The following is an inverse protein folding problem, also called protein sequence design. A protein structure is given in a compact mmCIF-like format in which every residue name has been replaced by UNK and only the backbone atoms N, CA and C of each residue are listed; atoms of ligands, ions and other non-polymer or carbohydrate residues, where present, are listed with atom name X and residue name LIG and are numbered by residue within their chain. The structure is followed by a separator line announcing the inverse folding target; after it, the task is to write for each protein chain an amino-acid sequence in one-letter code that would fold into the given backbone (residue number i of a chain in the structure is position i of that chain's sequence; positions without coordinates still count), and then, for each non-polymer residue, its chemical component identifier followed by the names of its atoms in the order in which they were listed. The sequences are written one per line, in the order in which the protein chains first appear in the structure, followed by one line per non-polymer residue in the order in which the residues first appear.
data_IF_953671057309
#
_entry.id   IF_953671057309
#
_cell.length_a   1.000
_cell.length_b   1.000
_cell.length_c   1.000
_cell.angle_alpha   90.00
_cell.angle_beta   90.00
_cell.angle_gamma   90.00
#
_symmetry.space_group_name_H-M   'P 1'
#
loop_
_entity.id
_entity.type
_entity.pdbx_description
1 polymer ?
#
# COMPACT_ATOMS: atom_id res chain seq x y z
N UNK A 1 30.27 35.98 53.20
CA UNK A 1 29.88 34.00 52.57
C UNK A 1 28.90 34.10 51.77
N UNK A 2 28.21 34.24 50.57
CA UNK A 2 27.01 34.68 49.69
C UNK A 2 27.43 33.30 49.48
N UNK A 3 26.26 32.11 49.52
CA UNK A 3 26.08 31.08 48.50
C UNK A 3 25.11 31.17 47.56
N UNK A 4 26.03 31.77 45.99
CA UNK A 4 24.60 31.65 44.58
C UNK A 4 24.64 29.85 44.74
N UNK A 5 23.50 29.76 44.78
CA UNK A 5 22.66 28.70 44.20
C UNK A 5 22.53 29.30 42.55
N UNK A 6 22.96 28.28 42.12
CA UNK A 6 22.86 28.31 40.50
C UNK A 6 21.59 26.87 40.33
N UNK A 7 20.84 27.73 39.96
CA UNK A 7 19.06 26.41 39.57
C UNK A 7 20.25 26.68 37.99
N UNK A 8 20.03 25.38 37.66
CA UNK A 8 20.02 25.15 36.49
C UNK A 8 18.69 24.50 36.12
N UNK A 9 18.05 24.98 34.88
CA UNK A 9 16.69 25.06 33.99
C UNK A 9 16.65 23.43 34.01
N UNK A 10 16.18 22.65 34.51
CA UNK A 10 15.78 21.48 33.92
C UNK A 10 14.87 21.79 32.51
N UNK A 11 15.52 22.13 31.47
CA UNK A 11 14.57 21.74 30.10
C UNK A 11 14.01 20.33 30.15
N UNK A 12 13.02 20.40 30.46
CA UNK A 12 11.94 19.01 30.34
C UNK A 12 11.87 19.13 28.59
N UNK A 13 12.75 18.19 28.30
CA UNK A 13 12.28 17.99 26.75
C UNK A 13 10.68 17.48 27.04
N UNK A 14 9.84 18.13 26.64
CA UNK A 14 8.48 17.81 25.98
C UNK A 14 9.08 16.67 24.99
N UNK A 15 9.02 15.29 25.39
CA UNK A 15 8.43 14.60 24.39
C UNK A 15 7.48 14.63 23.49
N UNK A 16 7.59 15.21 22.42
CA UNK A 16 6.94 15.53 21.27
C UNK A 16 5.85 14.82 21.10
N UNK A 17 4.65 14.61 21.59
CA UNK A 17 3.22 13.95 21.72
C UNK A 17 3.39 12.87 19.90
N UNK A 18 3.43 11.90 19.80
CA UNK A 18 3.31 11.61 18.62
C UNK A 18 1.79 11.71 18.21
N UNK A 19 1.68 11.91 16.87
CA UNK A 19 0.67 13.02 16.33
C UNK A 19 -0.15 11.84 15.60
N UNK A 20 0.60 10.68 14.77
CA UNK A 20 0.15 9.73 13.78
C UNK A 20 -0.73 8.72 14.59
N UNK A 21 -2.14 8.53 14.04
CA UNK A 21 -2.45 7.50 14.02
C UNK A 21 -3.23 6.66 12.52
N UNK A 22 -2.86 7.34 11.88
CA UNK A 22 -3.38 6.77 10.31
C UNK A 22 -2.10 6.62 9.40
N UNK A 23 -1.76 5.24 8.70
CA UNK A 23 -0.79 5.50 7.90
C UNK A 23 -1.34 5.13 6.69
N UNK A 24 -0.78 5.55 5.84
CA UNK A 24 -1.01 5.05 4.36
C UNK A 24 -0.21 5.06 3.25
N UNK A 25 -0.06 3.66 2.53
CA UNK A 25 1.08 3.50 1.84
C UNK A 25 0.88 3.49 0.45
N UNK A 26 1.22 3.33 -0.66
CA UNK A 26 1.13 3.62 -2.13
C UNK A 26 1.51 2.23 -2.84
N UNK A 27 0.97 2.26 -3.48
CA UNK A 27 1.14 1.33 -4.42
C UNK A 27 2.37 0.72 -5.21
N UNK A 28 3.66 -0.08 -5.61
CA UNK A 28 4.02 0.20 -5.98
C UNK A 28 5.27 -1.00 -6.50
N UNK A 29 4.02 -2.32 -6.54
CA UNK A 29 4.94 -3.55 -7.17
C UNK A 29 5.99 -4.22 -5.99
N UNK A 30 7.55 -4.37 -6.82
CA UNK A 30 8.76 -4.49 -6.55
C UNK A 30 9.08 -3.67 -5.87
N UNK A 31 8.88 -2.61 -5.55
CA UNK A 31 9.73 -1.60 -5.06
C UNK A 31 9.00 -1.12 -3.13
N UNK A 32 7.79 -2.10 -3.33
CA UNK A 32 7.24 -2.01 -1.53
C UNK A 32 8.23 -2.53 -0.62
N UNK A 33 9.40 -3.14 -1.27
CA UNK A 33 10.28 -3.43 -0.48
C UNK A 33 11.27 -2.35 0.54
N UNK A 34 11.00 -0.94 0.01
CA UNK A 34 11.51 0.09 0.74
C UNK A 34 10.49 0.35 1.61
N UNK A 35 8.96 0.28 2.20
CA UNK A 35 8.53 -0.11 3.23
C UNK A 35 9.37 -0.66 4.70
N UNK A 36 9.88 -1.61 4.44
CA UNK A 36 10.44 -2.49 5.46
C UNK A 36 11.59 -1.69 6.21
N UNK A 37 12.49 -1.04 5.70
CA UNK A 37 13.04 0.13 6.10
C UNK A 37 12.54 1.37 6.58
N UNK A 38 11.08 1.70 6.30
CA UNK A 38 10.89 2.67 6.56
C UNK A 38 9.58 2.75 7.80
N UNK A 39 9.64 0.87 7.52
CA UNK A 39 9.04 0.78 9.35
C UNK A 39 9.36 0.84 10.11
N UNK A 40 11.04 0.37 10.33
CA UNK A 40 12.12 0.18 10.63
C UNK A 40 12.44 1.30 11.85
N UNK A 41 12.71 2.68 10.62
CA UNK A 41 12.57 4.00 11.22
C UNK A 41 11.05 4.58 12.18
N UNK A 42 10.43 4.19 11.69
CA UNK A 42 8.64 4.54 12.28
C UNK A 42 9.45 3.87 13.65
N UNK A 43 9.30 2.48 13.60
CA UNK A 43 9.34 1.85 15.04
C UNK A 43 10.05 2.43 16.08
N UNK A 44 11.11 2.91 15.52
CA UNK A 44 12.74 3.27 16.13
C UNK A 44 11.84 4.19 16.90
N UNK A 45 11.05 5.24 16.30
CA UNK A 45 10.88 6.50 16.87
C UNK A 45 9.34 6.49 17.32
N UNK A 46 8.81 4.72 18.15
CA UNK A 46 7.42 4.57 18.52
C UNK A 46 6.60 5.01 18.41
N UNK A 47 6.08 5.10 16.34
CA UNK A 47 5.39 5.58 15.70
C UNK A 47 4.25 5.04 15.63
N UNK A 48 5.32 3.16 14.54
CA UNK A 48 4.17 2.95 14.05
C UNK A 48 3.80 1.77 14.98
N UNK A 49 4.15 1.67 16.70
CA UNK A 49 3.29 1.01 17.71
C UNK A 49 1.48 2.47 18.28
N UNK A 50 1.65 3.18 17.71
CA UNK A 50 1.29 4.20 17.94
C UNK A 50 0.06 4.14 16.63
N UNK A 51 0.58 3.81 15.83
CA UNK A 51 -0.74 4.01 14.80
C UNK A 51 -1.78 3.04 14.95
N UNK A 52 -2.88 3.40 14.54
CA UNK A 52 -4.39 2.73 14.67
C UNK A 52 -5.30 1.87 13.54
N UNK A 53 -5.14 2.82 12.38
CA UNK A 53 -5.67 2.41 11.06
C UNK A 53 -4.08 2.21 10.18
N UNK A 54 -4.26 1.71 9.25
CA UNK A 54 -3.32 1.49 7.66
C UNK A 54 -4.25 1.06 6.85
N UNK A 55 -4.02 2.03 5.88
CA UNK A 55 -4.55 2.13 4.03
C UNK A 55 -3.84 1.56 3.19
N UNK A 56 -3.73 1.40 2.10
CA UNK A 56 -3.19 1.01 1.21
C UNK A 56 -3.50 0.56 0.02
N UNK A 57 -2.94 0.50 -1.38
CA UNK A 57 -3.22 -0.03 -2.25
C UNK A 57 -1.59 -0.99 -3.07
N UNK A 58 -2.15 -2.24 -3.89
CA UNK A 58 -1.21 -3.37 -4.31
C UNK A 58 -0.13 -3.16 -3.03
N UNK A 59 1.22 -3.05 -3.47
CA UNK A 59 1.73 -3.20 -2.68
C UNK A 59 1.94 -2.81 -0.95
N UNK A 60 1.19 -1.47 -1.37
CA UNK A 60 0.85 -1.09 -0.01
C UNK A 60 -0.14 -1.74 1.09
N UNK A 61 -1.60 -2.23 0.47
CA UNK A 61 -2.08 -3.12 0.99
C UNK A 61 -1.33 -4.35 1.31
N UNK A 62 -0.44 -4.88 0.85
CA UNK A 62 0.26 -5.85 1.62
C UNK A 62 1.16 -5.65 2.39
N UNK A 63 1.94 -4.85 2.72
CA UNK A 63 2.63 -3.92 3.87
C UNK A 63 2.05 -3.72 5.11
N UNK A 64 0.68 -2.87 4.65
CA UNK A 64 -0.47 -3.03 5.67
C UNK A 64 -0.90 -4.16 5.85
N UNK A 65 -0.91 -4.97 5.50
CA UNK A 65 -1.40 -5.93 5.90
C UNK A 65 -0.71 -6.54 7.11
N UNK A 66 0.78 -6.68 6.55
CA UNK A 66 1.29 -7.13 7.43
C UNK A 66 1.55 -6.55 8.97
N UNK A 67 1.74 -4.99 9.39
CA UNK A 67 1.66 -4.33 10.00
C UNK A 67 0.48 -4.77 10.80
N UNK A 68 -0.93 -4.63 10.11
CA UNK A 68 -2.27 -4.76 10.94
C UNK A 68 -2.41 -6.06 11.53
N UNK A 69 -1.86 -7.28 10.90
CA UNK A 69 -1.94 -8.85 11.83
C UNK A 69 -0.46 -8.58 12.63
N UNK A 70 0.24 -7.77 13.23
CA UNK A 70 0.97 -7.53 14.14
C UNK A 70 2.69 -8.18 13.78
N UNK A 71 2.97 -7.98 12.28
CA UNK A 71 4.42 -8.19 12.31
C UNK A 71 5.50 -7.04 12.64
N UNK A 72 6.24 -7.01 13.45
CA UNK A 72 7.25 -6.17 13.23
C UNK A 72 8.35 -5.89 12.43
N UNK A 73 8.94 -4.42 12.63
CA UNK A 73 9.67 -4.20 10.91
C UNK A 73 10.85 -5.42 10.64
N UNK A 74 11.22 -5.37 11.66
CA UNK A 74 12.54 -7.16 11.18
C UNK A 74 12.31 -8.24 10.64
N UNK A 75 10.41 -8.81 11.09
CA UNK A 75 10.29 -9.93 10.39
C UNK A 75 9.37 -9.38 8.53
N UNK A 76 8.39 -8.27 8.68
CA UNK A 76 8.85 -7.60 7.62
C UNK A 76 9.81 -7.97 6.00
N UNK A 77 10.96 -7.14 6.98
CA UNK A 77 11.88 -7.02 6.08
C UNK A 77 12.02 -8.52 5.84
N UNK A 78 12.38 -9.22 6.72
CA UNK A 78 13.06 -11.00 6.49
C UNK A 78 12.21 -11.45 5.63
N UNK A 79 10.66 -11.08 5.86
CA UNK A 79 9.69 -11.88 4.64
C UNK A 79 9.45 -11.52 3.59
N UNK A 80 9.60 -10.02 3.35
CA UNK A 80 9.85 -9.25 1.82
C UNK A 80 11.51 -10.00 1.13
N UNK A 81 12.29 -9.47 1.95
CA UNK A 81 13.43 -9.57 1.01
C UNK A 81 13.38 -10.68 0.55
N UNK A 82 13.01 -12.02 1.05
CA UNK A 82 12.94 -13.31 0.85
C UNK A 82 12.17 -13.23 -0.05
N UNK A 83 11.40 -12.80 -0.52
CA UNK A 83 9.75 -12.68 -1.27
C UNK A 83 10.01 -12.72 -2.96
N UNK A 84 10.03 -13.60 -3.88
CA UNK A 84 10.26 -13.77 -5.25
C UNK A 84 8.99 -13.42 -5.73
N UNK A 85 8.40 -12.54 -6.71
CA UNK A 85 7.03 -12.34 -6.83
C UNK A 85 6.63 -13.21 -7.90
N UNK A 86 8.03 -13.67 -8.99
CA UNK A 86 7.20 -15.09 -9.58
C UNK A 86 6.99 -16.16 -9.14
N UNK A 87 7.30 -16.92 -8.27
CA UNK A 87 6.73 -17.73 -7.56
C UNK A 87 4.78 -17.67 -6.99
N UNK A 88 4.67 -16.92 -7.35
CA UNK A 88 3.10 -16.49 -7.65
C UNK A 88 2.68 -16.88 -9.11
N UNK A 89 3.47 -17.01 -10.06
CA UNK A 89 3.02 -17.04 -11.04
C UNK A 89 2.67 -18.69 -11.73
N UNK A 90 1.15 -18.64 -11.66
CA UNK A 90 0.86 -20.14 -11.57
C UNK A 90 0.34 -19.91 -13.12
N UNK A 91 -0.62 -21.17 -13.09
CA UNK A 91 -1.27 -21.93 -14.19
C UNK A 91 -0.29 -22.56 -15.24
N UNK A 92 -1.91 -23.77 -16.00
CA UNK A 92 -0.98 -24.36 -16.74
C UNK A 92 -0.85 -24.35 -18.05
N UNK A 93 -0.07 -25.21 -19.26
CA UNK A 93 -0.18 -25.50 -20.65
C UNK A 93 0.80 -24.12 -21.22
N UNK A 94 2.32 -23.73 -20.88
CA UNK A 94 3.16 -22.87 -20.93
C UNK A 94 2.61 -21.62 -21.84
N UNK A 95 3.18 -20.89 -22.76
CA UNK A 95 2.76 -19.76 -23.57
C UNK A 95 1.06 -19.99 -23.93
N UNK A 96 0.76 -21.50 -24.49
CA UNK A 96 -0.88 -21.27 -24.89
C UNK A 96 -1.42 -21.35 -24.00
N UNK A 97 -1.23 -21.60 -22.69
CA UNK A 97 -2.54 -21.45 -21.82
C UNK A 97 -2.29 -20.12 -21.13
N UNK A 98 -0.67 -19.49 -20.99
CA UNK A 98 -0.69 -18.54 -20.82
C UNK A 98 -1.73 -17.79 -21.81
N UNK A 99 -2.04 -17.14 -23.09
CA UNK A 99 -2.49 -16.53 -23.75
C UNK A 99 -3.71 -17.18 -23.74
N UNK A 100 -4.35 -18.14 -23.85
CA UNK A 100 -5.85 -18.47 -23.41
C UNK A 100 -6.33 -17.75 -22.36
N UNK A 101 -5.47 -17.75 -21.39
CA UNK A 101 -6.46 -17.07 -20.09
C UNK A 101 -6.03 -16.13 -20.40
N UNK A 102 -5.29 -15.24 -20.99
CA UNK A 102 -5.18 -13.94 -20.71
C UNK A 102 -6.51 -13.44 -22.09
N UNK A 103 -6.89 -14.24 -23.23
CA UNK A 103 -7.97 -14.38 -23.25
C UNK A 103 -9.24 -14.28 -23.02
N UNK A 104 -9.66 -15.31 -22.10
CA UNK A 104 -10.94 -15.83 -22.00
C UNK A 104 -11.05 -15.34 -20.35
N UNK A 105 -10.11 -15.29 -19.33
CA UNK A 105 -10.05 -14.88 -18.13
C UNK A 105 -8.63 -13.90 -17.65
N UNK A 106 -8.98 -12.77 -18.46
CA UNK A 106 -8.38 -11.57 -18.75
C UNK A 106 -6.94 -11.08 -17.53
N UNK A 107 -6.57 -12.55 -17.96
CA UNK A 107 -5.23 -12.63 -16.87
C UNK A 107 -4.36 -13.50 -17.44
N UNK A 108 -3.00 -13.50 -17.02
CA UNK A 108 -1.77 -14.45 -17.61
C UNK A 108 -1.53 -15.64 -16.63
N UNK A 109 -1.84 -15.14 -15.33
CA UNK A 109 -1.68 -15.93 -13.95
C UNK A 109 -3.00 -15.89 -13.59
N UNK A 110 -2.98 -16.70 -13.02
CA UNK A 110 -4.33 -17.42 -11.66
C UNK A 110 -4.62 -16.55 -11.02
N UNK A 111 -3.45 -16.45 -10.09
CA UNK A 111 -3.12 -15.52 -9.11
C UNK A 111 -3.67 -16.76 -7.63
N UNK A 112 -4.08 -17.84 -7.81
CA UNK A 112 -4.16 -18.70 -6.40
C UNK A 112 -3.23 -18.92 -5.70
N UNK A 113 -1.78 -19.06 -6.18
CA UNK A 113 -0.90 -19.16 -4.93
C UNK A 113 -0.41 -17.97 -4.34
N UNK A 114 -0.49 -16.79 -5.16
CA UNK A 114 -0.41 -15.40 -4.23
C UNK A 114 -1.89 -15.35 -3.44
N UNK A 115 -3.01 -16.02 -3.75
CA UNK A 115 -3.82 -15.78 -2.69
C UNK A 115 -3.98 -16.82 -1.47
N UNK A 116 -3.24 -17.78 -1.80
CA UNK A 116 -2.72 -19.17 -1.34
C UNK A 116 -2.26 -18.68 0.15
N UNK A 117 -0.62 -17.74 -0.97
CA UNK A 117 0.64 -17.25 0.11
C UNK A 117 -0.07 -16.10 1.68
N UNK A 118 -1.26 -15.22 1.28
CA UNK A 118 -1.88 -14.35 1.54
C UNK A 118 -2.66 -15.08 2.90
N UNK A 119 -3.37 -16.07 2.90
CA UNK A 119 -3.99 -17.13 3.47
C UNK A 119 -3.18 -17.88 4.64
N UNK A 120 -1.85 -18.12 3.96
CA UNK A 120 -1.04 -18.33 5.08
C UNK A 120 -0.16 -17.55 5.88
N UNK A 121 -0.11 -16.03 5.58
CA UNK A 121 0.61 -15.31 6.42
C UNK A 121 -0.59 -14.69 7.53
N UNK A 122 -1.77 -14.80 7.14
CA UNK A 122 -2.72 -14.29 7.75
C UNK A 122 -2.40 -15.23 8.86
N UNK A 123 -2.96 -16.64 8.76
CA UNK A 123 -3.03 -17.66 9.58
C UNK A 123 -1.90 -17.96 10.50
N UNK A 124 -0.66 -17.65 9.90
CA UNK A 124 0.29 -17.94 10.83
C UNK A 124 0.79 -17.03 11.87
N UNK A 125 0.67 -15.51 11.62
CA UNK A 125 0.19 -14.27 12.54
C UNK A 125 -1.01 -14.84 13.80
N UNK A 126 -2.09 -14.83 13.15
CA UNK A 126 -3.59 -14.55 14.11
C UNK A 126 -4.20 -15.98 14.19
N UNK A 127 -3.42 -17.10 13.60
CA UNK A 127 -3.98 -18.45 13.71
C UNK A 127 -5.38 -18.59 13.13
N UNK A 128 -5.83 -17.76 12.29
CA UNK A 128 -7.14 -18.08 11.58
C UNK A 128 -6.63 -17.40 10.18
N UNK A 129 -6.81 -18.73 9.03
CA UNK A 129 -6.75 -17.82 7.59
C UNK A 129 -7.98 -17.48 7.05
N UNK A 130 -9.06 -17.37 7.58
CA UNK A 130 -10.18 -16.80 7.17
C UNK A 130 -10.54 -15.40 7.83
N UNK A 131 -9.58 -15.00 9.00
CA UNK A 131 -9.70 -13.77 9.27
C UNK A 131 -10.37 -12.67 8.64
N UNK A 132 -11.65 -12.07 9.37
CA UNK A 132 -12.18 -11.78 8.57
C UNK A 132 -11.87 -9.67 9.16
N UNK A 133 -12.21 -8.39 8.40
CA UNK A 133 -12.22 -7.44 8.90
C UNK A 133 -12.81 -7.10 10.04
N UNK A 134 -14.18 -7.33 10.64
CA UNK A 134 -14.78 -7.34 11.97
C UNK A 134 -13.53 -8.26 12.76
N UNK A 135 -13.34 -9.03 12.41
CA UNK A 135 -12.09 -10.08 13.56
C UNK A 135 -11.11 -9.23 13.76
N UNK A 136 -10.38 -8.75 12.43
CA UNK A 136 -9.53 -7.98 12.87
C UNK A 136 -9.43 -6.81 13.91
N UNK A 137 -10.18 -6.06 13.56
CA UNK A 137 -11.19 -4.75 14.34
C UNK A 137 -11.56 -5.06 16.09
N UNK A 138 -12.13 -6.38 16.09
CA UNK A 138 -12.11 -7.26 17.28
C UNK A 138 -11.27 -6.79 18.33
N UNK A 139 -9.99 -7.80 17.47
CA UNK A 139 -8.58 -7.92 18.06
C UNK A 139 -7.59 -6.23 17.84
N UNK A 140 -8.02 -5.74 17.57
CA UNK A 140 -7.18 -4.56 17.43
C UNK A 140 -7.42 -3.42 18.71
N UNK A 141 -8.74 -3.50 19.06
CA UNK A 141 -10.27 -2.98 20.63
C UNK A 141 -8.59 -4.15 21.64
N UNK A 142 -8.95 -5.47 21.90
CA UNK A 142 -8.26 -6.06 22.78
C UNK A 142 -6.68 -5.52 23.03
N UNK A 143 -5.77 -5.72 21.84
CA UNK A 143 -4.48 -5.89 22.00
C UNK A 143 -3.92 -4.51 20.96
N UNK A 144 -3.59 -3.36 21.03
CA UNK A 144 -2.79 -2.86 20.17
C UNK A 144 -1.36 -2.88 19.19
N UNK A 145 -1.52 -3.88 19.48
CA UNK A 145 -0.33 -4.67 18.87
C UNK A 145 -1.23 -4.85 17.06
N UNK A 146 -2.51 -5.19 16.85
CA UNK A 146 -2.94 -5.36 15.59
C UNK A 146 -3.42 -3.83 15.45
N UNK A 147 -3.69 -3.46 13.98
CA UNK A 147 -3.95 -2.67 13.49
C UNK A 147 -5.53 -2.53 12.09
N UNK A 148 -6.38 -1.69 12.52
CA UNK A 148 -7.34 -1.49 11.45
C UNK A 148 -6.95 -1.54 9.98
N UNK A 149 -7.63 -2.57 8.88
CA UNK A 149 -6.76 -2.61 7.46
C UNK A 149 -7.72 -2.06 6.68
N UNK A 150 -7.57 -1.14 5.66
CA UNK A 150 -8.32 -0.25 4.71
C UNK A 150 -7.18 -0.56 3.53
N UNK A 151 -8.37 -1.51 2.68
CA UNK A 151 -7.31 -1.42 1.12
C UNK A 151 -8.60 -1.62 -0.14
N UNK A 152 -7.81 -0.48 -1.35
CA UNK A 152 -8.18 -0.28 -2.20
C UNK A 152 -8.54 -1.80 -3.26
N UNK A 153 -9.67 -1.15 -4.40
CA UNK A 153 -10.13 -2.51 -5.50
C UNK A 153 -10.24 -1.46 -6.59
N UNK A 154 -10.42 -1.87 -7.29
CA UNK A 154 -10.86 -1.69 -8.76
C UNK A 154 -12.24 -2.03 -9.26
N UNK A 155 -13.14 -1.97 -9.19
CA UNK A 155 -14.48 -2.72 -9.82
C UNK A 155 -14.59 -2.19 -11.08
N UNK A 156 -14.05 -3.05 -12.24
CA UNK A 156 -14.54 -3.04 -13.46
C UNK A 156 -15.66 -2.64 -13.86
N UNK A 157 -16.61 -3.75 -13.51
CA UNK A 157 -18.14 -3.71 -13.42
C UNK A 157 -18.68 -2.38 -13.86
N UNK A 158 -18.68 -2.10 -12.27
CA UNK A 158 -19.19 -0.86 -12.01
C UNK A 158 -18.31 0.36 -12.33
N UNK A 159 -17.24 0.54 -12.48
CA UNK A 159 -16.44 1.59 -13.09
C UNK A 159 -15.89 2.38 -11.45
N UNK A 160 -15.67 1.62 -10.69
CA UNK A 160 -15.54 2.38 -9.32
C UNK A 160 -14.49 1.99 -8.67
N UNK A 161 -14.20 2.73 -7.50
CA UNK A 161 -13.35 2.77 -6.41
C UNK A 161 -13.90 2.57 -5.41
N UNK A 162 -13.73 0.34 -4.61
CA UNK A 162 -13.98 0.41 -3.52
C UNK A 162 -12.89 0.41 -2.56
N UNK A 163 -13.72 0.76 -1.12
CA UNK A 163 -12.60 0.26 0.08
C UNK A 163 -13.38 -0.94 0.81
N UNK A 164 -11.98 -1.61 0.99
CA UNK A 164 -12.72 -2.97 1.71
C UNK A 164 -11.89 -2.30 3.61
N UNK A 165 -12.91 -2.95 4.22
CA UNK A 165 -12.68 -2.57 5.57
C UNK A 165 -13.80 -3.21 6.99
N UNK A 166 -13.04 -2.78 7.94
CA UNK A 166 -14.06 -3.43 8.63
C UNK A 166 -15.58 -2.83 8.96
N UNK A 167 -15.71 -1.19 8.22
CA UNK A 167 -16.63 -0.51 8.05
C UNK A 167 -17.35 -1.07 7.07
N UNK A 168 -16.72 -0.78 5.70
CA UNK A 168 -17.13 -1.27 4.47
C UNK A 168 -17.46 -2.57 4.25
N UNK A 169 -17.01 -4.02 4.37
CA UNK A 169 -16.77 -5.27 4.18
C UNK A 169 -16.74 -6.33 5.56
N UNK A 170 -17.21 -5.75 6.46
CA UNK A 170 -16.95 -6.30 7.57
C UNK A 170 -16.63 -7.86 8.03
N UNK A 171 -17.42 -8.85 7.16
CA UNK A 171 -17.60 -10.02 6.61
C UNK A 171 -16.46 -10.67 5.49
N UNK A 172 -15.54 -9.44 5.24
CA UNK A 172 -15.06 -10.44 3.62
C UNK A 172 -13.38 -10.38 4.53
N UNK A 173 -13.23 -11.57 4.18
CA UNK A 173 -11.86 -11.96 4.50
C UNK A 173 -10.53 -11.12 3.89
N UNK A 174 -9.83 -10.30 5.24
CA UNK A 174 -8.71 -9.57 4.78
C UNK A 174 -7.50 -9.84 4.03
N UNK A 175 -7.39 -11.47 3.56
CA UNK A 175 -6.35 -11.75 2.50
C UNK A 175 -6.73 -11.98 1.13
N UNK A 176 -8.66 -12.07 1.12
CA UNK A 176 -9.02 -11.76 -0.14
C UNK A 176 -8.88 -10.34 -0.50
N UNK A 177 -9.29 -9.54 0.15
CA UNK A 177 -9.06 -7.70 0.06
C UNK A 177 -7.68 -7.09 -0.55
N UNK A 178 -7.13 -8.11 0.13
CA UNK A 178 -5.55 -7.52 -0.31
C UNK A 178 -5.34 -8.25 -1.74
N UNK A 179 -5.75 -10.09 -2.10
CA UNK A 179 -5.61 -10.40 -2.68
C UNK A 179 -6.62 -9.34 -4.09
N UNK A 180 -7.34 -8.64 -4.04
CA UNK A 180 -7.90 -7.89 -4.86
C UNK A 180 -6.97 -6.81 -5.32
N UNK A 181 -6.54 -5.73 -3.97
CA UNK A 181 -5.79 -5.27 -4.23
C UNK A 181 -4.88 -5.49 -5.37
N UNK A 182 -3.93 -6.33 -4.92
CA UNK A 182 -2.57 -6.83 -5.67
C UNK A 182 -3.02 -7.54 -6.74
N UNK A 183 -4.23 -7.61 -7.52
CA UNK A 183 -4.67 -8.06 -8.77
C UNK A 183 -4.22 -7.25 -10.29
N UNK A 184 -3.09 -7.14 -10.31
CA UNK A 184 -2.64 -6.02 -11.73
C UNK A 184 -3.45 -6.39 -12.65
N UNK A 185 -3.90 -5.80 -13.65
CA UNK A 185 -4.35 -6.17 -14.36
C UNK A 185 -3.71 -6.89 -15.08
N UNK A 186 -4.48 -7.96 -16.42
CA UNK A 186 -3.61 -8.46 -17.29
C UNK A 186 -2.76 -9.24 -17.05
N UNK A 187 -1.94 -9.24 -15.48
CA UNK A 187 -1.12 -9.92 -14.81
C UNK A 187 -1.66 -11.18 -14.07
N UNK A 188 -2.40 -11.18 -13.10
CA UNK A 188 -3.46 -11.87 -12.94
C UNK A 188 -4.85 -12.17 -13.27
N UNK A 189 -5.57 -12.74 -13.01
CA UNK A 189 -7.19 -13.04 -13.38
C UNK A 189 -8.11 -12.29 -12.49
N UNK A 190 -8.70 -11.17 -12.87
CA UNK A 190 -9.65 -10.60 -11.99
C UNK A 190 -10.30 -11.81 -11.00
N UNK A 191 -10.47 -11.21 -10.00
CA UNK A 191 -11.43 -11.56 -8.73
C UNK A 191 -12.52 -11.49 -9.03
N UNK A 192 -13.12 -12.31 -8.53
CA UNK A 192 -15.13 -12.15 -8.88
C UNK A 192 -15.70 -12.25 -7.80
N UNK A 193 -16.14 -11.06 -7.58
CA UNK A 193 -17.47 -10.93 -6.40
C UNK A 193 -19.21 -10.90 -7.01
N UNK A 194 -19.86 -10.84 -5.96
CA UNK A 194 -21.44 -10.74 -6.58
C UNK A 194 -21.26 -9.44 -5.75
N UNK A 195 -22.42 -9.03 -5.99
CA UNK A 195 -23.11 -7.06 -5.12
C UNK A 195 -22.52 -7.12 -3.71
N UNK A 196 -22.86 -8.16 -2.94
CA UNK A 196 -22.99 -8.17 -1.94
C UNK A 196 -21.30 -8.42 -1.37
N UNK A 197 -20.22 -8.67 -2.34
CA UNK A 197 -18.97 -8.46 -1.71
C UNK A 197 -18.80 -10.14 -1.55
N UNK A 198 -19.30 -10.83 -1.65
CA UNK A 198 -18.44 -12.28 -1.46
C UNK A 198 -17.71 -13.11 -2.65
N UNK A 199 -17.35 -13.74 -2.58
CA UNK A 199 -16.25 -14.58 -4.13
C UNK A 199 -17.13 -15.19 -4.56
N UNK A 200 -16.86 -15.36 -5.90
CA UNK A 200 -17.45 -15.70 -6.75
C UNK A 200 -16.58 -16.91 -7.15
N UNK A 201 -16.98 -18.41 -7.48
CA UNK A 201 -16.00 -19.55 -7.76
C UNK A 201 -15.66 -19.45 -9.12
N UNK A 202 -14.91 -19.62 -9.98
CA UNK A 202 -14.11 -19.43 -11.35
C UNK A 202 -15.55 -20.04 -12.34
N UNK A 203 -15.66 -21.43 -11.90
CA UNK A 203 -16.74 -22.09 -12.61
C UNK A 203 -18.18 -21.89 -12.31
N UNK A 204 -18.50 -21.05 -11.30
CA UNK A 204 -19.81 -20.16 -11.33
C UNK A 204 -20.36 -19.55 -12.56
N UNK A 205 -21.12 -19.91 -13.02
CA UNK A 205 -21.37 -18.89 -14.45
C UNK A 205 -22.73 -17.77 -14.16
N UNK A 206 -23.46 -18.63 -12.95
CA UNK A 206 -25.19 -18.10 -12.89
C UNK A 206 -25.50 -17.08 -12.00
N UNK A 207 -24.34 -16.65 -11.35
CA UNK A 207 -24.05 -15.12 -10.35
C UNK A 207 -24.03 -14.06 -11.27
N UNK A 208 -24.65 -12.76 -10.74
CA UNK A 208 -23.54 -11.37 -11.62
C UNK A 208 -22.32 -11.39 -11.04
N UNK A 209 -21.61 -10.66 -11.71
CA UNK A 209 -20.67 -10.38 -11.31
C UNK A 209 -19.56 -9.53 -11.73
N UNK A 210 -19.22 -8.93 -10.81
CA UNK A 210 -18.21 -7.64 -10.45
C UNK A 210 -16.50 -7.74 -10.51
N UNK A 211 -16.01 -7.74 -11.72
CA UNK A 211 -14.71 -7.87 -12.35
C UNK A 211 -13.90 -6.99 -10.86
N UNK A 212 -13.06 -7.54 -10.47
CA UNK A 212 -12.39 -6.83 -9.14
C UNK A 212 -10.86 -6.84 -10.00
N UNK A 213 -10.02 -5.55 -9.74
CA UNK A 213 -8.43 -5.53 -9.95
C UNK A 213 -7.67 -4.83 -9.06
N UNK A 214 -6.52 -4.56 -9.63
CA UNK A 214 -5.69 -3.57 -8.60
C UNK A 214 -6.61 -2.01 -8.47
N UNK A 215 -6.20 -2.14 -7.09
CA UNK A 215 -6.81 -0.33 -6.43
C UNK A 215 -5.46 0.56 -6.89
N UNK A 216 -4.57 0.27 -7.44
CA UNK A 216 -3.95 1.34 -7.70
C UNK A 216 -4.34 1.98 -9.00
N UNK A 217 -5.39 1.51 -9.86
CA UNK A 217 -6.03 1.38 -11.04
C UNK A 217 -6.90 2.92 -11.21
N UNK A 218 -7.84 3.64 -9.75
CA UNK A 218 -8.23 4.32 -9.77
C UNK A 218 -7.65 5.29 -8.80
N UNK A 219 -7.09 4.32 -7.35
CA UNK A 219 -5.98 5.11 -6.71
C UNK A 219 -4.63 4.47 -5.84
N UNK A 220 -4.02 5.02 -6.68
CA UNK A 220 -2.42 4.05 -6.09
C UNK A 220 -2.25 4.56 -4.82
N UNK A 221 -2.25 6.18 -4.54
CA UNK A 221 -1.90 6.88 -2.78
C UNK A 221 -3.13 7.29 -2.61
N UNK A 222 -3.78 6.58 -1.86
CA UNK A 222 -4.98 6.81 -0.89
C UNK A 222 -4.81 7.56 -0.21
N UNK A 223 -3.74 8.75 -0.03
CA UNK A 223 -3.63 9.48 1.46
C UNK A 223 -4.70 10.34 1.55
N UNK A 224 -5.72 10.39 1.25
CA UNK A 224 -6.82 11.20 1.52
C UNK A 224 -8.18 10.00 2.21
N UNK A 225 -7.79 8.99 2.66
CA UNK A 225 -8.91 7.96 3.15
C UNK A 225 -9.20 7.75 4.39
N UNK A 226 -8.54 9.01 5.14
CA UNK A 226 -9.06 9.03 6.53
C UNK A 226 -9.35 10.62 6.85
N UNK A 227 -9.20 11.58 5.79
CA UNK A 227 -9.76 12.52 6.08
C UNK A 227 -11.33 12.75 5.63
N UNK A 228 -11.60 13.56 6.50
CA UNK A 228 -13.32 13.94 6.36
C UNK A 228 -13.46 14.81 4.86
N UNK A 229 -14.70 14.02 4.02
CA UNK A 229 -15.65 14.91 3.06
C UNK A 229 -16.57 16.07 3.86
N UNK A 230 -16.36 17.11 3.45
CA UNK A 230 -17.37 17.94 3.76
C UNK A 230 -19.36 17.38 3.41
N UNK A 231 -19.19 16.70 1.99
CA UNK A 231 -20.58 16.51 1.74
C UNK A 231 -20.82 14.56 2.43
N UNK A 232 -19.63 14.37 3.58
CA UNK A 232 -20.20 12.87 4.15
C UNK A 232 -19.50 11.36 2.96
N UNK A 233 -19.39 11.71 1.79
CA UNK A 233 -19.23 11.11 1.13
C UNK A 233 -17.58 10.29 1.10
N UNK A 234 -17.37 9.50 0.35
CA UNK A 234 -16.39 9.20 0.26
C UNK A 234 -14.84 9.97 0.27
N UNK A 235 -13.69 10.22 0.83
CA UNK A 235 -12.40 11.33 1.02
C UNK A 235 -12.04 10.90 -0.14
N UNK A 236 -11.94 9.69 -0.77
CA UNK A 236 -10.60 9.33 -1.72
C UNK A 236 -11.95 10.14 -3.28
N UNK A 237 -13.39 10.25 -3.51
CA UNK A 237 -13.89 10.78 -4.25
C UNK A 237 -14.07 12.00 -4.35
N UNK A 238 -13.84 12.59 -2.94
CA UNK A 238 -14.33 14.12 -2.54
C UNK A 238 -13.09 14.91 -3.24
N UNK A 239 -14.08 16.18 -3.84
CA UNK A 239 -13.41 17.63 -4.17
C UNK A 239 -12.90 18.54 -2.88
N UNK A 240 -13.39 18.44 -1.89
CA UNK A 240 -13.13 19.08 -1.09
C UNK A 240 -13.07 18.01 0.70
N UNK A 241 -12.08 17.90 0.80
CA UNK A 241 -11.96 17.12 2.25
C UNK A 241 -10.72 18.22 3.26
N UNK A 242 -11.16 17.80 4.50
CA UNK A 242 -10.93 18.44 5.59
C UNK A 242 -9.53 17.14 5.82
N UNK A 243 -8.56 18.08 5.52
CA UNK A 243 -7.29 17.20 6.09
C UNK A 243 -7.34 16.38 7.55
N UNK A 244 -6.81 15.33 7.92
CA UNK A 244 -6.84 14.67 9.15
C UNK A 244 -4.99 14.63 9.68
N UNK A 245 -4.78 15.46 10.03
CA UNK A 245 -3.19 15.37 10.81
C UNK A 245 -2.38 14.51 10.88
N UNK A 246 -3.36 13.22 11.59
CA UNK A 246 -3.00 12.39 12.39
C UNK A 246 -2.50 11.49 11.39
N UNK A 247 -2.83 11.49 10.06
CA UNK A 247 -2.77 10.49 8.96
C UNK A 247 -1.13 11.18 8.60
N UNK A 248 -0.07 9.80 8.34
CA UNK A 248 0.97 9.84 8.28
C UNK A 248 1.23 8.62 6.60
N UNK A 249 1.62 9.16 5.41
CA UNK A 249 1.65 8.65 4.38
C UNK A 249 3.35 8.27 4.16
N UNK A 250 3.37 7.12 3.03
CA UNK A 250 4.56 6.87 2.65
C UNK A 250 4.36 6.41 0.89
N UNK A 251 4.82 7.36 0.10
CA UNK A 251 5.01 7.30 -1.51
C UNK A 251 5.95 6.92 -2.15
N UNK A 252 5.82 6.55 -3.34
CA UNK A 252 7.72 5.55 -3.57
C UNK A 252 7.17 6.20 -4.95
N UNK A 253 8.98 7.08 -5.27
CA UNK A 253 9.44 7.97 -5.86
C UNK A 253 10.14 7.90 -6.92
N UNK A 254 9.84 8.68 -8.13
CA UNK A 254 12.05 8.60 -8.29
C UNK A 254 12.51 9.73 -7.83
N UNK A 255 13.57 9.52 -7.53
CA UNK A 255 14.55 11.08 -7.97
C UNK A 255 14.47 12.30 -8.28
N UNK A 256 14.17 12.34 -9.37
CA UNK A 256 13.92 13.36 -10.47
C UNK A 256 12.25 13.88 -9.90
N UNK A 257 11.25 13.13 -9.19
CA UNK A 257 10.10 13.75 -8.97
C UNK A 257 10.19 14.29 -7.92
N UNK A 258 11.01 13.12 -6.49
CA UNK A 258 11.35 14.38 -5.65
C UNK A 258 11.55 15.28 -5.69
N UNK A 259 13.00 15.60 -6.44
CA UNK A 259 13.66 17.05 -6.80
C UNK A 259 12.76 18.46 -7.32
N UNK A 260 11.71 18.13 -8.27
CA UNK A 260 10.74 18.23 -8.75
C UNK A 260 9.54 18.78 -7.45
N UNK A 261 9.44 18.16 -6.53
CA UNK A 261 8.53 18.81 -5.45
C UNK A 261 9.12 19.52 -4.36
N UNK A 262 10.14 19.59 -4.26
CA UNK A 262 10.98 20.51 -3.96
C UNK A 262 11.11 21.83 -3.77
N UNK A 263 11.22 21.65 -5.63
CA UNK A 263 11.19 23.07 -5.85
C UNK A 263 9.85 23.24 -6.84
N UNK A 264 8.63 23.00 -5.98
CA UNK A 264 7.34 23.44 -6.30
C UNK A 264 7.00 22.79 -7.82
N UNK A 265 7.95 21.79 -8.37
CA UNK A 265 7.74 21.89 -10.02
C UNK A 265 6.83 20.40 -9.91
N UNK A 266 5.62 20.53 -10.48
CA UNK A 266 4.83 19.07 -10.60
C UNK A 266 4.82 18.53 -12.07
N UNK A 267 6.20 19.04 -12.76
CA UNK A 267 5.73 17.56 -13.92
C UNK A 267 6.09 16.58 -13.66
N UNK A 268 5.75 15.66 -14.40
CA UNK A 268 6.22 14.11 -14.33
C UNK A 268 7.85 14.25 -15.14
N UNK A 269 8.84 13.64 -14.98
CA UNK A 269 9.93 13.54 -15.52
C UNK A 269 9.78 12.85 -16.71
N UNK A 270 9.74 12.73 -17.75
CA UNK A 270 10.26 11.93 -19.23
C UNK A 270 10.41 10.59 -18.83
N UNK A 271 10.15 9.45 -19.79
CA UNK A 271 11.00 8.52 -19.91
C UNK A 271 11.75 8.50 -21.08
N UNK A 272 12.71 7.53 -21.33
CA UNK A 272 13.79 7.25 -22.40
C UNK A 272 13.00 5.77 -22.93
N UNK A 273 12.68 5.97 -23.93
CA UNK A 273 11.64 4.90 -24.85
C UNK A 273 12.70 4.37 -26.23
N UNK A 274 13.47 3.25 -25.68
CA UNK A 274 14.19 2.40 -27.04
C UNK A 274 13.82 1.43 -27.22
N UNK A 275 12.50 0.96 -26.89
CA UNK A 275 11.98 -0.83 -26.87
C UNK A 275 10.62 -1.09 -26.50
N UNK A 276 9.74 -1.76 -27.07
CA UNK A 276 8.58 -1.88 -26.69
C UNK A 276 8.33 -2.02 -25.66
N UNK A 277 9.00 -2.77 -24.61
CA UNK A 277 8.88 -2.95 -23.31
C UNK A 277 9.21 -1.55 -22.51
N UNK A 278 9.71 -0.56 -22.49
CA UNK A 278 9.83 0.72 -22.52
C UNK A 278 8.69 1.52 -22.42
N UNK A 279 8.12 1.59 -23.95
CA UNK A 279 7.04 1.95 -23.95
C UNK A 279 5.53 1.89 -23.33
N UNK A 280 5.54 0.50 -23.14
CA UNK A 280 4.56 -0.31 -22.44
C UNK A 280 4.90 0.58 -20.87
N UNK A 281 5.96 0.84 -20.93
CA UNK A 281 5.82 0.76 -18.68
C UNK A 281 5.84 2.47 -18.79
N UNK A 282 6.35 3.21 -19.86
CA UNK A 282 6.19 4.67 -20.08
C UNK A 282 4.43 4.85 -19.99
N UNK A 283 3.79 4.37 -20.94
CA UNK A 283 2.42 4.56 -20.99
C UNK A 283 1.36 4.35 -19.70
N UNK A 284 1.63 2.82 -19.31
CA UNK A 284 1.28 2.45 -17.75
C UNK A 284 1.40 3.36 -16.57
N UNK A 285 2.63 4.25 -16.61
CA UNK A 285 3.39 4.69 -15.35
C UNK A 285 2.11 5.99 -15.76
N UNK A 286 2.50 6.96 -17.15
CA UNK A 286 1.72 7.64 -17.66
C UNK A 286 -0.03 7.92 -16.84
N UNK A 287 -0.75 6.55 -17.54
CA UNK A 287 -2.01 6.26 -17.58
C UNK A 287 -2.32 6.24 -15.32
N UNK A 288 -1.42 5.57 -14.87
CA UNK A 288 -1.55 6.02 -13.01
C UNK A 288 -1.18 6.77 -12.49
N UNK A 289 -0.02 7.52 -13.08
CA UNK A 289 0.07 9.14 -12.48
C UNK A 289 -1.19 10.07 -12.95
N UNK A 290 -1.98 10.29 -13.88
CA UNK A 290 -2.57 10.66 -14.54
C UNK A 290 -4.30 10.56 -13.70
N UNK A 291 -4.52 9.38 -13.45
CA UNK A 291 -5.55 9.17 -12.61
C UNK A 291 -5.63 9.42 -11.04
N UNK A 292 -4.01 9.76 -10.91
CA UNK A 292 -3.36 9.78 -9.14
C UNK A 292 -3.89 11.33 -9.24
N UNK A 293 -3.40 12.00 -9.80
CA UNK A 293 -3.09 13.45 -9.99
C UNK A 293 -4.50 13.92 -9.99
N UNK A 294 -5.56 13.77 -10.07
CA UNK A 294 -7.03 14.14 -9.68
C UNK A 294 -7.22 15.28 -8.60
N UNK A 295 -6.19 14.71 -7.27
CA UNK A 295 -6.27 15.48 -6.40
C UNK A 295 -5.06 15.61 -5.89
N UNK A 296 -4.42 17.03 -6.56
CA UNK A 296 -2.92 17.41 -5.85
C UNK A 296 -3.44 18.31 -4.96
N UNK A 297 -4.12 18.48 -3.51
CA UNK A 297 -3.71 19.44 -2.95
C UNK A 297 -1.83 19.17 -2.46
N UNK A 298 -0.94 19.06 -3.05
CA UNK A 298 0.51 19.33 -2.81
C UNK A 298 1.28 19.53 -1.67
N UNK A 299 -0.04 20.93 -1.42
CA UNK A 299 0.79 21.53 0.04
C UNK A 299 0.49 20.73 1.16
N UNK A 300 -0.66 20.19 1.18
CA UNK A 300 -0.96 19.63 2.49
C UNK A 300 -0.51 18.09 2.05
N UNK A 301 -0.60 17.25 0.87
CA UNK A 301 0.16 16.32 0.81
C UNK A 301 1.73 16.22 1.11
N UNK A 302 2.34 17.09 0.99
CA UNK A 302 3.71 17.19 1.60
C UNK A 302 4.29 17.17 2.80
N UNK A 303 3.13 17.89 3.65
CA UNK A 303 3.46 18.30 5.13
C UNK A 303 3.41 16.45 6.03
N UNK A 304 2.76 14.82 5.53
CA UNK A 304 2.35 14.71 5.93
C UNK A 304 3.00 12.83 5.10
N UNK A 305 3.16 13.49 3.87
CA UNK A 305 3.96 12.27 2.93
C UNK A 305 5.64 12.19 3.48
N UNK A 306 6.00 11.01 3.64
CA UNK A 306 7.57 10.11 3.74
C UNK A 306 7.76 10.00 1.97
N UNK A 307 8.44 11.08 1.26
CA UNK A 307 8.55 10.33 -0.48
C UNK A 307 9.76 9.21 -0.01
N UNK A 308 9.39 8.27 -0.97
CA UNK A 308 10.64 7.10 -0.68
C UNK A 308 11.58 7.23 -2.10
N UNK A 309 12.33 7.42 -2.14
CA UNK A 309 13.24 6.93 -3.93
C UNK A 309 13.44 5.80 -3.90
N UNK A 310 13.13 5.26 -5.25
CA UNK A 310 13.17 4.19 -5.44
C UNK A 310 14.44 4.05 -6.76
N UNK A 311 14.89 4.83 -7.27
CA UNK A 311 16.50 4.98 -7.66
C UNK A 311 15.61 4.64 -9.20
N UNK A 312 16.61 4.28 -10.13
CA UNK A 312 16.35 3.69 -11.58
C UNK A 312 15.46 2.53 -11.34
N UNK A 313 14.93 1.56 -10.54
CA UNK A 313 14.32 0.27 -10.16
C UNK A 313 13.10 0.22 -10.72
N UNK A 314 12.88 -0.28 -12.06
CA UNK A 314 11.74 -0.88 -12.78
C UNK A 314 10.50 -1.35 -12.15
N UNK A 315 9.28 -0.80 -12.47
CA UNK A 315 8.26 -1.62 -11.43
C UNK A 315 8.06 -2.60 -11.97
N UNK A 316 8.80 -3.57 -12.27
CA UNK A 316 8.64 -4.75 -13.60
C UNK A 316 8.64 -5.96 -12.44
N UNK A 317 7.49 -7.08 -12.37
CA UNK A 317 7.73 -8.26 -11.77
C UNK A 317 8.91 -8.83 -12.13
N UNK A 318 10.04 -9.14 -11.30
CA UNK A 318 11.40 -9.74 -11.68
C UNK A 318 11.52 -10.01 -10.52
N UNK A 319 12.39 -11.29 -10.31
CA UNK A 319 13.75 -11.38 -9.48
C UNK A 319 14.25 -10.56 -8.96
N UNK A 320 14.65 -9.58 -7.69
CA UNK A 320 15.53 -8.50 -7.20
C UNK A 320 16.59 -9.20 -7.22
N UNK A 321 17.60 -7.87 -7.57
CA UNK A 321 19.27 -8.03 -6.98
C UNK A 321 19.76 -7.98 -5.43
N UNK A 322 20.02 -9.02 -4.47
CA UNK A 322 20.35 -8.66 -2.91
C UNK A 322 20.42 -6.72 -2.95
N UNK A 323 21.33 -6.24 -3.92
CA UNK A 323 21.52 -4.92 -4.03
C UNK A 323 20.76 -3.76 -4.27
N UNK A 324 19.69 -4.16 -4.79
CA UNK A 324 18.52 -3.43 -5.47
C UNK A 324 17.61 -3.51 -4.23
N UNK A 325 17.36 -4.73 -2.89
CA UNK A 325 16.49 -5.08 -2.14
C UNK A 325 17.20 -3.63 -0.92
N UNK A 326 18.83 -3.92 -0.87
CA UNK A 326 19.41 -3.39 -0.10
C UNK A 326 18.84 -1.77 0.02
N UNK A 327 19.76 -1.26 -1.60
CA UNK A 327 18.93 0.27 -1.69
C UNK A 327 17.63 0.60 -1.31
N UNK A 328 16.42 -0.20 -1.64
CA UNK A 328 15.36 0.14 -1.48
C UNK A 328 14.76 0.14 0.27
N UNK A 329 15.44 -0.94 0.94
CA UNK A 329 15.34 -0.64 2.09
C UNK A 329 16.05 0.54 2.66
N UNK A 330 17.34 0.56 2.53
CA UNK A 330 18.26 2.18 2.88
C UNK A 330 17.60 3.74 2.71
N UNK A 331 16.86 3.68 1.60
CA UNK A 331 16.19 4.81 0.98
C UNK A 331 15.06 5.19 1.56
N UNK A 332 14.18 3.93 2.06
CA UNK A 332 12.57 3.81 3.03
C UNK A 332 13.28 4.38 4.31
N UNK A 333 14.69 3.81 4.94
CA UNK A 333 15.11 4.16 6.71
C UNK A 333 15.69 5.52 6.77
N UNK A 334 15.88 5.74 5.51
CA UNK A 334 17.26 7.09 5.46
C UNK A 334 15.55 8.24 5.13
N UNK A 335 15.16 7.99 3.98
CA UNK A 335 13.69 9.19 3.82
C UNK A 335 12.52 9.35 5.02
N UNK A 336 12.17 8.11 5.94
CA UNK A 336 11.45 8.15 7.41
C UNK A 336 12.34 9.12 8.59
N UNK A 337 13.79 8.66 8.24
CA UNK A 337 14.83 9.81 9.71
C UNK A 337 14.81 10.92 9.17
N UNK A 338 14.91 10.95 7.53
CA UNK A 338 14.93 12.52 7.54
C UNK A 338 13.42 13.57 7.57
N UNK A 339 12.80 12.68 7.07
CA UNK A 339 11.79 13.27 7.21
C UNK A 339 10.99 13.64 8.59
N UNK A 340 11.22 13.11 9.48
CA UNK A 340 11.05 12.44 11.50
C UNK A 340 11.96 13.56 11.98
N UNK A 341 13.01 13.92 11.13
CA UNK A 341 14.35 14.56 11.73
C UNK A 341 13.72 16.37 11.60
N UNK A 342 12.85 16.46 10.69
CA UNK A 342 11.83 18.06 10.61
C UNK A 342 10.92 18.20 11.48
N UNK A 343 10.69 17.32 12.38
CA UNK A 343 9.55 17.54 13.24
C UNK A 343 10.58 17.47 14.67
#
# INVERSE_FOLDING_TARGET
MILVLLLLPLSLFAQQKNIYKNLVLEGGSVKGIAYAGAFLALEQKGILPEIEKVGGSSAGAIAGLMVCIGFNASEIDSLISKLALQQFNDGRGGIFGKYRRLRKKFGIYRGDKFEKWLYQLVAFKTGNANLTFADLHRMRLENKQYKDLYCTGTNLTKQQLDVFSYETTPDMSIALAVRISGSIPFYFEPVLLTDDKRKIERSDTTRARNYYVDGGMLCNYPISMFDTCESGSNPLLCDKVRFNRETLGIKLERPQQIGNFENDNIAIPGYSINKLSDFLTAFGNLTVETMNRKYPNLENERGRTIYVSFGDIKAKIRRMKPEEKKLLFENGFNAACNFLAGY
#
